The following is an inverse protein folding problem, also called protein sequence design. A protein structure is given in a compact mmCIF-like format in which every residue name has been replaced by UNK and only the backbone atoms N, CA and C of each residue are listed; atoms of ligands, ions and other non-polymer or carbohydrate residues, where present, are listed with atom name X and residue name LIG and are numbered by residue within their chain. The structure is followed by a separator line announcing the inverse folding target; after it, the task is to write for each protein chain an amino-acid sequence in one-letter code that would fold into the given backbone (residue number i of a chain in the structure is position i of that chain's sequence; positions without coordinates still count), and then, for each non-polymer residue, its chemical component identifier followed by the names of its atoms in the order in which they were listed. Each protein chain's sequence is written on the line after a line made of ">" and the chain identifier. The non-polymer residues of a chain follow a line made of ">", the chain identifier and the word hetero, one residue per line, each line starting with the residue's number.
data_IF_686139832101
#
_entry.id   IF_686139832101
#
_cell.length_a   1.000
_cell.length_b   1.000
_cell.length_c   1.000
_cell.angle_alpha   90.00
_cell.angle_beta   90.00
_cell.angle_gamma   90.00
#
_symmetry.space_group_name_H-M   'P 1'
#
loop_
_entity.id
_entity.type
_entity.pdbx_description
1 polymer ?
#
# COMPACT_ATOMS: atom_id res chain seq x y z
N UNK A 1 -26.48 7.14 17.99
CA UNK A 1 -25.27 7.47 17.45
C UNK A 1 -24.11 6.35 17.81
N UNK A 2 -24.68 5.20 18.62
CA UNK A 2 -24.09 3.73 18.33
C UNK A 2 -23.97 3.24 17.46
N UNK A 3 -25.12 3.23 16.32
CA UNK A 3 -25.15 2.46 15.58
C UNK A 3 -24.77 2.90 14.23
N UNK A 4 -24.33 4.04 14.05
CA UNK A 4 -23.61 4.83 13.13
C UNK A 4 -22.22 4.23 13.48
N UNK A 5 -21.21 4.81 14.00
CA UNK A 5 -20.26 4.27 14.88
C UNK A 5 -20.02 2.51 14.45
N UNK A 6 -20.66 1.55 14.97
CA UNK A 6 -21.18 0.43 14.70
C UNK A 6 -20.70 0.17 13.70
N UNK A 7 -21.52 0.83 12.00
CA UNK A 7 -21.58 0.74 10.82
C UNK A 7 -20.01 1.08 9.96
N UNK A 8 -19.50 2.18 10.73
CA UNK A 8 -18.42 3.16 10.39
C UNK A 8 -17.24 1.71 10.99
N UNK A 9 -17.26 1.17 11.77
CA UNK A 9 -16.10 0.37 12.08
C UNK A 9 -16.24 -1.05 11.18
N UNK A 10 -18.09 -1.24 11.32
CA UNK A 10 -17.01 -2.37 9.93
C UNK A 10 -16.94 -2.52 8.81
N UNK A 11 -17.28 -1.06 7.95
CA UNK A 11 -16.70 -0.48 7.05
C UNK A 11 -15.56 -0.42 6.63
N UNK A 12 -14.76 0.53 8.11
CA UNK A 12 -13.26 0.06 8.11
C UNK A 12 -12.41 -0.89 8.51
N UNK A 13 -13.31 -1.66 8.76
CA UNK A 13 -12.47 -3.21 8.96
C UNK A 13 -12.45 -3.96 7.51
N UNK A 14 -13.44 -3.99 6.68
CA UNK A 14 -13.86 -4.48 5.19
C UNK A 14 -13.20 -3.52 4.37
N UNK A 15 -12.59 -2.05 4.34
CA UNK A 15 -11.58 -1.87 3.64
C UNK A 15 -10.12 -2.54 3.57
N UNK A 16 -9.39 -3.26 4.71
CA UNK A 16 -8.75 -4.22 4.18
C UNK A 16 -8.47 -4.99 3.93
N UNK A 17 -10.04 -6.00 3.62
CA UNK A 17 -10.07 -6.40 2.13
C UNK A 17 -9.65 -5.72 1.19
N UNK A 18 -10.54 -4.90 0.94
CA UNK A 18 -10.50 -4.42 -0.31
C UNK A 18 -8.99 -3.61 -1.18
N UNK A 19 -8.33 -2.83 0.05
CA UNK A 19 -6.91 -2.35 0.17
C UNK A 19 -6.29 -3.87 -0.24
N UNK A 20 -6.40 -5.06 0.21
CA UNK A 20 -5.58 -6.16 -0.08
C UNK A 20 -5.81 -6.71 -1.32
N UNK A 21 -7.01 -6.44 -1.82
CA UNK A 21 -7.35 -6.94 -3.15
C UNK A 21 -7.09 -6.02 -4.68
N UNK A 22 -6.87 -4.31 -4.24
CA UNK A 22 -6.37 -3.28 -4.32
C UNK A 22 -4.43 -3.40 -4.89
N UNK A 23 -3.73 -4.11 -3.28
CA UNK A 23 -2.44 -4.04 -3.99
C UNK A 23 -2.37 -5.09 -4.91
N UNK A 24 -2.94 -6.07 -4.47
CA UNK A 24 -3.06 -7.53 -5.53
C UNK A 24 -2.99 -7.05 -6.83
N UNK A 25 -3.81 -6.45 -7.10
CA UNK A 25 -4.75 -6.32 -8.33
C UNK A 25 -3.66 -5.47 -9.71
N UNK A 26 -2.59 -4.57 -8.51
CA UNK A 26 -1.97 -3.69 -8.83
C UNK A 26 -0.79 -3.93 -9.20
N UNK A 27 -0.30 -4.92 -7.63
CA UNK A 27 1.33 -5.64 -7.99
C UNK A 27 1.31 -6.53 -9.66
N UNK A 28 0.29 -7.45 -9.69
CA UNK A 28 0.07 -8.48 -9.94
C UNK A 28 0.72 -8.54 -11.71
N UNK A 29 -0.18 -7.14 -12.59
CA UNK A 29 0.28 -7.48 -14.18
C UNK A 29 1.44 -6.29 -14.10
N UNK A 30 2.20 -5.24 -13.13
CA UNK A 30 3.24 -4.92 -13.03
C UNK A 30 4.46 -6.25 -12.97
N UNK A 31 4.14 -7.58 -12.05
CA UNK A 31 5.35 -8.07 -12.13
C UNK A 31 5.59 -9.33 -13.19
N UNK A 32 4.35 -9.52 -13.89
CA UNK A 32 4.36 -9.94 -15.14
C UNK A 32 5.45 -9.51 -16.13
N UNK A 33 4.68 -8.42 -16.19
CA UNK A 33 5.68 -7.54 -17.60
C UNK A 33 6.67 -6.81 -17.23
N UNK A 34 7.47 -6.68 -15.55
CA UNK A 34 8.82 -6.32 -15.63
C UNK A 34 10.07 -5.80 -16.02
N UNK A 35 9.88 -7.52 -16.93
CA UNK A 35 10.77 -7.50 -18.00
C UNK A 35 11.20 -6.82 -19.23
N UNK A 36 9.55 -6.26 -19.77
CA UNK A 36 9.40 -5.47 -20.71
C UNK A 36 10.22 -3.54 -20.23
N UNK A 37 11.57 -3.17 -20.64
CA UNK A 37 12.05 -2.58 -20.50
C UNK A 37 11.03 -0.79 -19.56
N UNK A 38 10.27 -0.69 -21.11
CA UNK A 38 9.09 0.28 -20.96
C UNK A 38 8.38 0.45 -19.10
N UNK A 39 8.17 -1.46 -18.92
CA UNK A 39 7.22 -1.36 -17.58
C UNK A 39 8.39 -0.82 -16.28
N UNK A 40 9.49 -1.40 -16.44
CA UNK A 40 10.39 -1.13 -15.42
C UNK A 40 10.38 0.54 -15.13
N UNK A 41 11.29 0.96 -16.63
CA UNK A 41 11.69 2.25 -16.66
C UNK A 41 10.46 3.58 -16.11
N UNK A 42 9.30 2.98 -16.36
CA UNK A 42 8.00 3.74 -15.87
C UNK A 42 8.01 3.94 -14.52
N UNK A 43 8.39 2.95 -13.72
CA UNK A 43 8.40 3.07 -12.05
C UNK A 43 9.44 3.96 -11.39
N UNK A 44 8.79 4.95 -10.96
CA UNK A 44 9.80 6.03 -10.33
C UNK A 44 10.25 5.96 -8.98
N UNK A 45 11.59 4.96 -9.26
CA UNK A 45 12.33 4.72 -7.72
C UNK A 45 12.40 5.48 -6.82
N UNK A 46 12.83 7.08 -7.18
CA UNK A 46 12.96 8.02 -5.89
C UNK A 46 11.42 8.23 -5.47
N UNK A 47 10.13 8.35 -6.69
CA UNK A 47 8.84 8.77 -5.81
C UNK A 47 8.40 7.60 -5.24
N UNK A 48 8.78 6.52 -4.74
CA UNK A 48 8.45 5.18 -4.21
C UNK A 48 9.44 5.46 -3.41
N UNK A 49 10.55 5.46 -3.32
CA UNK A 49 11.18 5.74 -1.88
C UNK A 49 10.64 6.87 -1.14
N UNK A 50 10.55 7.87 -1.79
CA UNK A 50 9.75 9.12 -0.79
C UNK A 50 8.48 8.67 -0.52
N UNK A 51 7.34 7.80 -1.10
CA UNK A 51 5.73 7.20 -0.92
C UNK A 51 6.41 6.10 0.74
N UNK A 52 6.97 5.30 0.57
CA UNK A 52 7.77 4.40 1.28
C UNK A 52 8.11 5.09 2.86
N UNK A 53 8.93 5.94 2.42
CA UNK A 53 9.49 6.67 3.71
C UNK A 53 7.72 7.58 4.90
N UNK A 54 7.00 8.76 4.25
CA UNK A 54 5.97 8.70 4.46
C UNK A 54 5.09 8.00 5.08
N UNK A 55 4.46 6.77 4.43
CA UNK A 55 3.94 5.83 4.60
C UNK A 55 4.51 5.14 6.07
N UNK A 56 5.47 4.80 6.22
CA UNK A 56 6.66 4.45 7.32
C UNK A 56 5.96 5.06 8.53
N UNK A 57 6.46 6.57 8.66
CA UNK A 57 6.16 7.36 9.08
C UNK A 57 4.79 7.58 9.93
N UNK A 58 3.81 7.18 8.94
CA UNK A 58 2.38 7.52 8.91
C UNK A 58 2.04 5.58 10.04
N UNK A 59 2.38 4.77 9.83
CA UNK A 59 2.61 3.38 10.18
C UNK A 59 2.92 3.17 11.33
N UNK A 60 3.79 3.98 11.73
CA UNK A 60 4.05 4.24 13.05
C UNK A 60 3.28 5.01 13.56
N UNK A 61 3.12 6.11 13.25
CA UNK A 61 1.99 7.04 13.99
C UNK A 61 0.34 6.42 13.86
N UNK A 62 -0.22 5.72 13.41
CA UNK A 62 -1.04 4.73 13.41
C UNK A 62 -1.20 3.29 14.52
N UNK A 63 0.36 3.29 14.56
CA UNK A 63 0.19 2.22 15.71
C UNK A 63 0.39 2.73 16.86
N UNK A 64 1.30 3.81 17.56
CA UNK A 64 0.91 4.29 18.48
C UNK A 64 -0.42 5.01 19.05
N UNK A 65 -1.41 5.65 18.01
CA UNK A 65 -2.49 6.44 18.14
C UNK A 65 -3.46 4.56 18.64
N UNK A 66 -2.57 3.64 18.20
CA UNK A 66 -3.66 2.40 18.27
C UNK A 66 -4.98 2.25 16.89
N UNK A 67 -5.20 2.59 16.02
CA UNK A 67 -5.51 3.00 14.76
C UNK A 67 -4.94 1.64 14.13
N UNK A 68 -5.10 0.18 14.33
CA UNK A 68 -4.96 -1.04 13.82
C UNK A 68 -4.89 -0.91 12.13
N UNK A 69 -6.10 -0.52 11.42
CA UNK A 69 -7.42 -0.72 10.54
C UNK A 69 -6.52 0.48 9.59
N UNK A 70 -5.79 1.53 9.82
CA UNK A 70 -4.81 2.96 9.32
C UNK A 70 -3.55 2.02 9.08
N UNK A 71 -2.99 1.75 10.29
CA UNK A 71 -1.63 1.15 10.40
C UNK A 71 -1.37 -0.70 9.08
N UNK A 72 -2.17 -1.29 8.96
CA UNK A 72 -2.63 -2.24 8.07
C UNK A 72 -2.34 -1.85 7.24
N UNK A 73 -3.65 -1.03 6.85
CA UNK A 73 -3.20 -0.67 5.20
C UNK A 73 -2.30 0.47 5.08
N UNK A 74 -1.42 1.16 5.79
CA UNK A 74 -0.22 1.97 5.42
C UNK A 74 0.69 1.10 5.43
N UNK A 75 0.74 -0.59 5.78
CA UNK A 75 2.06 -1.44 5.52
C UNK A 75 1.33 -2.04 4.82
N UNK A 76 0.68 -2.16 3.95
CA UNK A 76 0.68 -2.62 2.40
C UNK A 76 0.44 -1.87 1.59
N UNK A 77 0.42 -0.54 1.63
CA UNK A 77 0.90 0.44 0.66
C UNK A 77 2.47 0.82 0.50
N UNK A 78 3.09 0.87 1.71
CA UNK A 78 4.44 0.27 1.84
C UNK A 78 4.95 -0.69 1.53
N UNK A 79 4.33 -1.59 1.34
CA UNK A 79 4.88 -3.24 0.58
C UNK A 79 4.15 -2.85 -1.02
N UNK A 80 3.41 -1.84 -1.44
CA UNK A 80 3.03 -1.91 -2.77
C UNK A 80 4.61 -1.04 -3.47
N UNK A 81 4.74 -0.11 -2.58
CA UNK A 81 6.02 1.11 -2.89
C UNK A 81 7.06 0.79 -2.81
N UNK A 82 7.63 -0.42 -1.78
CA UNK A 82 8.54 -1.60 -1.59
C UNK A 82 8.68 -2.53 -3.14
N UNK A 83 7.86 -2.82 -3.73
CA UNK A 83 7.46 -3.89 -4.96
C UNK A 83 7.67 -2.95 -6.11
N UNK A 84 7.40 -1.57 -6.08
CA UNK A 84 7.62 -1.06 -7.08
C UNK A 84 8.53 -0.65 -7.31
N UNK A 85 9.89 -0.43 -6.44
CA UNK A 85 11.31 -0.16 -6.09
C UNK A 85 11.83 -1.40 -6.71
N UNK A 86 11.13 -2.68 -6.32
CA UNK A 86 12.14 -3.75 -6.70
C UNK A 86 12.04 -3.98 -9.00
N UNK A 87 10.46 -3.62 -8.94
CA UNK A 87 10.15 -3.83 -10.34
C UNK A 87 10.63 -2.59 -11.14
N UNK A 88 11.14 -1.54 -10.69
CA UNK A 88 12.36 -0.19 -11.02
C UNK A 88 13.51 -0.71 -11.31
N UNK A 89 13.99 -1.44 -10.39
CA UNK A 89 15.74 -1.93 -10.20
C UNK A 89 15.89 -3.12 -11.03
N UNK A 90 14.80 -3.95 -11.72
CA UNK A 90 14.98 -5.38 -12.14
C UNK A 90 15.42 -5.23 -13.87
N UNK A 91 16.30 -4.16 -14.00
CA UNK A 91 16.25 -4.25 -15.49
C UNK A 91 17.98 -4.48 -15.70
#
# INVERSE_FOLDING_TARGET
>A
METFQKIISVLAFLSIGFSLAEVYLTMNPIWKRKHERVVAESQSVTGNLLSLNIGTIFAFNSLLSGEYVSFIDNILFNGLAFFYILAGMSL
#
